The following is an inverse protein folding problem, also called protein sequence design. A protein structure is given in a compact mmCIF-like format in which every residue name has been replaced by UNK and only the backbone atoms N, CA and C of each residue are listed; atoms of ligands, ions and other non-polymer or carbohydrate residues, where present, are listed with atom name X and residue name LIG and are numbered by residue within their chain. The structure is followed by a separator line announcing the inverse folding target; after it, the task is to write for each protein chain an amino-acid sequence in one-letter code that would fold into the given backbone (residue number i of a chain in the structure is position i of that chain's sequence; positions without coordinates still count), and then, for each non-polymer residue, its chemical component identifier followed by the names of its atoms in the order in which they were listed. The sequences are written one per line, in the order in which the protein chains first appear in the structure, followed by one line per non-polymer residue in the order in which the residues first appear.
data_IF_026449210401
#
_entry.id   IF_026449210401
#
_cell.length_a   1.000
_cell.length_b   1.000
_cell.length_c   1.000
_cell.angle_alpha   90.00
_cell.angle_beta   90.00
_cell.angle_gamma   90.00
#
_symmetry.space_group_name_H-M   'P 1'
#
loop_
_entity.id
_entity.type
_entity.pdbx_description
1 polymer ?
#
# COMPACT_ATOMS: atom_id res chain seq x y z
N UNK A 1 -22.92 65.76 38.15
CA UNK A 1 -22.91 67.19 37.62
C UNK A 1 -23.24 66.40 36.38
N UNK A 2 -24.28 66.30 35.58
CA UNK A 2 -25.14 67.16 34.45
C UNK A 2 -24.11 67.38 33.82
N UNK A 3 -24.68 67.80 32.36
CA UNK A 3 -25.89 67.84 31.63
C UNK A 3 -26.07 67.47 30.31
N UNK A 4 -26.69 67.09 29.48
CA UNK A 4 -27.63 67.74 28.69
C UNK A 4 -27.55 67.49 27.15
N UNK A 5 -28.00 66.95 26.21
CA UNK A 5 -28.71 67.21 24.62
C UNK A 5 -28.52 68.31 24.76
N UNK A 6 -28.99 68.73 22.87
CA UNK A 6 -29.87 68.62 22.71
C UNK A 6 -30.00 68.27 20.76
N UNK A 7 -31.26 67.37 20.25
CA UNK A 7 -31.56 67.43 19.19
C UNK A 7 -31.70 68.28 18.13
N UNK A 8 -31.94 67.74 17.18
CA UNK A 8 -32.76 68.08 15.96
C UNK A 8 -32.33 68.85 14.60
N UNK A 9 -33.28 68.96 13.36
CA UNK A 9 -34.19 68.17 13.07
C UNK A 9 -33.94 67.88 11.15
N UNK A 10 -34.04 66.88 10.91
CA UNK A 10 -35.20 66.93 9.80
C UNK A 10 -34.71 67.89 8.36
N UNK A 11 -34.63 67.07 6.99
CA UNK A 11 -35.71 67.44 5.87
C UNK A 11 -35.15 66.17 4.28
N UNK A 12 -36.14 65.20 4.36
CA UNK A 12 -36.39 64.76 3.15
C UNK A 12 -35.99 65.46 1.79
N UNK A 13 -35.99 64.76 1.05
CA UNK A 13 -36.31 64.92 -0.45
C UNK A 13 -36.13 63.80 -1.48
N UNK A 14 -37.25 63.64 -1.78
CA UNK A 14 -37.86 62.54 -2.22
C UNK A 14 -37.08 62.80 -3.94
N UNK A 15 -36.79 61.86 -4.99
CA UNK A 15 -36.76 61.88 -6.53
C UNK A 15 -36.43 60.64 -6.88
N UNK A 16 -37.19 59.83 -7.29
CA UNK A 16 -37.79 59.03 -8.40
C UNK A 16 -37.25 58.33 -9.19
N UNK A 17 -37.44 57.32 -9.30
CA UNK A 17 -37.05 55.89 -10.64
C UNK A 17 -35.81 55.97 -11.78
N UNK A 18 -35.04 54.92 -11.53
CA UNK A 18 -34.96 54.53 -12.80
C UNK A 18 -34.92 52.94 -12.72
N UNK A 19 -35.82 51.91 -13.18
CA UNK A 19 -35.96 50.59 -13.47
C UNK A 19 -35.36 50.24 -14.33
N UNK A 20 -33.73 49.69 -14.18
CA UNK A 20 -32.79 48.89 -14.97
C UNK A 20 -32.69 47.63 -14.32
N UNK A 21 -34.10 46.58 -15.35
CA UNK A 21 -33.90 45.28 -15.60
C UNK A 21 -32.65 44.93 -15.95
N UNK A 22 -31.26 44.78 -15.62
CA UNK A 22 -30.22 43.77 -16.16
C UNK A 22 -30.39 41.92 -15.83
N UNK A 23 -31.14 41.44 -16.60
CA UNK A 23 -31.20 40.14 -16.68
C UNK A 23 -29.97 39.75 -17.05
N UNK A 24 -28.91 39.99 -16.17
CA UNK A 24 -27.81 39.04 -16.18
C UNK A 24 -28.01 37.10 -15.77
N UNK A 25 -28.27 36.53 -16.59
CA UNK A 25 -28.13 34.82 -16.70
C UNK A 25 -27.05 34.49 -16.38
N UNK A 26 -26.50 34.43 -14.65
CA UNK A 26 -25.71 33.91 -14.29
C UNK A 26 -25.61 32.12 -14.72
N UNK A 27 -25.26 31.74 -15.73
CA UNK A 27 -24.59 30.70 -15.87
C UNK A 27 -23.38 30.62 -14.78
N UNK A 28 -24.31 29.65 -13.61
CA UNK A 28 -23.45 28.80 -12.76
C UNK A 28 -22.46 27.77 -13.60
N UNK A 29 -22.05 27.85 -14.69
CA UNK A 29 -21.01 26.95 -15.20
C UNK A 29 -20.71 26.48 -13.88
N UNK A 30 -20.46 25.61 -12.98
CA UNK A 30 -20.29 24.44 -12.35
C UNK A 30 -19.05 24.01 -12.91
N UNK A 31 -18.00 24.98 -12.87
CA UNK A 31 -16.64 24.13 -13.44
C UNK A 31 -16.43 22.48 -12.83
N UNK A 32 -17.17 21.72 -13.38
CA UNK A 32 -16.98 20.43 -13.19
C UNK A 32 -14.98 20.48 -13.09
N UNK A 33 -14.19 20.73 -12.14
CA UNK A 33 -13.01 20.88 -12.39
C UNK A 33 -12.66 19.06 -12.95
N UNK A 34 -12.73 18.66 -13.85
CA UNK A 34 -12.79 18.03 -15.19
C UNK A 34 -11.18 17.17 -14.66
N UNK A 35 -10.55 16.75 -13.79
CA UNK A 35 -9.45 16.37 -13.33
C UNK A 35 -8.58 15.21 -14.35
N UNK A 36 -7.72 15.55 -14.97
CA UNK A 36 -7.16 15.30 -16.34
C UNK A 36 -7.71 13.87 -16.63
N UNK A 37 -7.74 12.93 -17.36
CA UNK A 37 -7.96 11.63 -17.53
C UNK A 37 -7.22 10.29 -16.52
N UNK A 38 -7.69 9.44 -16.26
CA UNK A 38 -7.19 8.52 -15.26
C UNK A 38 -5.83 8.11 -16.57
N UNK A 39 -4.46 7.68 -16.30
CA UNK A 39 -3.51 6.81 -17.79
C UNK A 39 -4.43 5.62 -17.61
N UNK A 40 -4.03 5.17 -18.75
CA UNK A 40 -3.87 3.83 -19.23
C UNK A 40 -3.65 2.18 -17.90
N UNK A 41 -4.54 1.73 -17.83
CA UNK A 41 -4.24 0.41 -16.45
C UNK A 41 -3.09 0.07 -16.89
N UNK A 42 -2.98 -0.78 -18.46
CA UNK A 42 -2.31 -2.02 -18.87
C UNK A 42 -1.16 -1.44 -19.34
N UNK A 43 -1.14 -0.07 -19.44
CA UNK A 43 0.22 0.75 -20.10
C UNK A 43 1.02 0.91 -18.81
N UNK A 44 0.40 1.32 -17.43
CA UNK A 44 0.75 1.60 -16.52
C UNK A 44 1.39 0.22 -15.50
N UNK A 45 0.47 -0.76 -15.62
CA UNK A 45 1.07 -1.92 -14.90
C UNK A 45 2.20 -2.66 -15.75
N UNK A 46 2.58 -2.12 -17.06
CA UNK A 46 3.31 -2.57 -17.75
C UNK A 46 4.80 -1.72 -17.17
N UNK A 47 5.07 -0.71 -17.11
CA UNK A 47 5.74 -0.05 -16.67
C UNK A 47 6.13 -0.19 -15.39
N UNK A 48 5.25 -0.21 -14.29
CA UNK A 48 5.67 -0.45 -12.74
C UNK A 48 6.27 -2.11 -13.02
N UNK A 49 5.58 -3.00 -14.00
CA UNK A 49 5.74 -4.33 -13.99
C UNK A 49 7.80 -4.88 -14.21
N UNK A 50 8.13 -3.32 -15.21
CA UNK A 50 9.40 -3.30 -15.40
C UNK A 50 10.66 -3.11 -14.38
N UNK A 51 9.61 -1.86 -13.59
CA UNK A 51 10.36 -1.34 -12.49
C UNK A 51 10.70 -2.46 -11.34
N UNK A 52 9.66 -3.30 -10.89
CA UNK A 52 9.29 -3.73 -10.10
C UNK A 52 10.55 -5.48 -10.30
N UNK A 53 10.44 -5.42 -11.43
CA UNK A 53 11.28 -6.67 -11.61
C UNK A 53 13.02 -6.43 -10.94
N UNK A 54 12.94 -4.71 -11.31
CA UNK A 54 14.74 -4.73 -10.89
C UNK A 54 14.98 -4.33 -9.37
N UNK A 55 14.11 -4.07 -8.48
CA UNK A 55 14.01 -4.27 -7.21
C UNK A 55 14.83 -5.00 -6.53
N UNK A 56 15.58 -4.41 -6.32
CA UNK A 56 16.83 -5.52 -5.31
C UNK A 56 16.71 -5.35 -3.39
N UNK A 57 16.07 -4.28 -3.44
CA UNK A 57 15.89 -4.03 -1.76
C UNK A 57 14.31 -3.35 -1.63
N UNK A 58 13.72 -3.53 -0.43
CA UNK A 58 12.85 -2.91 -0.20
C UNK A 58 12.37 -2.93 1.49
N UNK A 59 11.58 -1.67 1.55
CA UNK A 59 10.93 -1.96 3.47
C UNK A 59 9.40 -2.32 2.85
N UNK A 60 9.04 -3.41 3.69
CA UNK A 60 7.66 -3.89 3.30
C UNK A 60 6.91 -3.62 4.68
N UNK A 61 5.79 -3.16 4.53
CA UNK A 61 4.80 -3.55 5.87
C UNK A 61 3.25 -3.93 4.79
N UNK A 62 3.11 -5.29 5.96
CA UNK A 62 2.51 -5.96 5.44
C UNK A 62 1.20 -6.09 6.83
N UNK A 63 -0.54 -6.21 6.36
CA UNK A 63 -0.92 -6.46 7.18
C UNK A 63 -2.16 -7.59 6.78
N UNK A 64 -2.63 -8.16 7.34
CA UNK A 64 -3.81 -8.82 6.93
C UNK A 64 -5.29 -8.86 7.74
N UNK A 65 -6.22 -8.42 7.05
CA UNK A 65 -7.79 -7.80 7.43
C UNK A 65 -8.42 -8.83 7.44
N UNK A 66 -9.20 -9.43 8.47
CA UNK A 66 -9.81 -10.35 8.55
C UNK A 66 -9.27 -11.06 8.93
N UNK A 67 -9.87 -12.89 8.62
CA UNK A 67 -9.56 -13.90 8.96
C UNK A 67 -8.68 -14.55 7.89
N UNK A 68 -7.42 -14.77 7.61
CA UNK A 68 -7.10 -15.99 6.56
C UNK A 68 -6.94 -17.20 7.13
N UNK A 69 -7.07 -18.18 6.57
CA UNK A 69 -7.08 -19.26 7.10
C UNK A 69 -5.75 -20.22 6.97
N UNK A 70 -4.91 -20.63 7.81
CA UNK A 70 -3.75 -21.25 6.93
C UNK A 70 -2.53 -20.19 7.18
N UNK A 71 -2.96 -18.66 7.45
CA UNK A 71 -1.97 -17.21 7.23
C UNK A 71 -2.03 -17.11 9.01
N UNK A 72 -0.69 -17.58 9.37
CA UNK A 72 -0.60 -17.12 11.15
C UNK A 72 -0.39 -15.71 11.38
N UNK A 73 0.32 -14.68 10.25
CA UNK A 73 1.19 -13.44 10.43
C UNK A 73 -0.58 -12.41 10.71
N UNK A 74 -0.72 -11.98 11.14
CA UNK A 74 -1.59 -10.39 11.38
C UNK A 74 -0.51 -9.25 10.49
N UNK A 75 0.04 -9.25 10.98
CA UNK A 75 1.05 -7.51 10.75
C UNK A 75 2.63 -7.89 10.87
N UNK A 76 3.31 -7.81 9.43
CA UNK A 76 4.46 -7.63 10.09
C UNK A 76 5.09 -6.34 8.96
N UNK A 77 6.48 -5.49 9.52
CA UNK A 77 6.96 -4.89 8.77
C UNK A 77 8.57 -5.02 8.85
N UNK A 78 9.40 -4.93 8.16
CA UNK A 78 10.60 -5.20 7.62
C UNK A 78 11.25 -4.59 6.51
N UNK A 79 12.64 -4.86 6.38
CA UNK A 79 13.37 -4.94 5.22
C UNK A 79 13.90 -6.18 4.75
N UNK A 80 13.88 -6.05 3.15
CA UNK A 80 13.89 -7.26 2.35
C UNK A 80 15.14 -6.87 1.79
N UNK A 81 16.42 -7.40 1.18
CA UNK A 81 17.07 -7.49 -0.29
C UNK A 81 17.13 -9.26 -0.54
N UNK A 82 17.30 -8.74 -1.98
CA UNK A 82 18.26 -9.84 -2.62
C UNK A 82 19.28 -9.29 -3.48
N UNK A 83 20.31 -8.68 -2.83
CA UNK A 83 21.38 -8.15 -3.35
C UNK A 83 22.27 -8.06 -2.20
N UNK A 84 23.80 -8.16 -1.99
CA UNK A 84 24.41 -9.67 -2.45
C UNK A 84 23.85 -10.78 -2.55
N UNK A 85 22.77 -11.08 -1.06
CA UNK A 85 22.69 -12.22 -0.76
C UNK A 85 21.10 -11.89 -0.45
N UNK A 86 20.22 -12.94 -0.52
CA UNK A 86 18.84 -12.99 0.15
C UNK A 86 18.92 -12.76 1.60
N UNK A 87 18.59 -11.95 1.89
CA UNK A 87 18.10 -11.82 3.17
C UNK A 87 16.89 -10.68 3.80
N UNK A 88 16.38 -10.76 5.22
CA UNK A 88 15.63 -9.96 5.86
C UNK A 88 15.49 -9.80 7.33
N UNK A 89 14.76 -8.91 7.98
CA UNK A 89 14.59 -8.37 9.08
C UNK A 89 13.48 -8.11 9.42
N UNK A 90 13.01 -7.94 10.29
CA UNK A 90 11.87 -7.09 10.94
C UNK A 90 11.34 -7.61 12.26
N UNK A 91 9.61 -7.44 12.30
CA UNK A 91 8.88 -7.54 13.30
C UNK A 91 7.85 -8.13 12.46
N UNK A 92 6.87 -9.13 13.29
CA UNK A 92 5.64 -9.50 12.83
C UNK A 92 4.80 -9.73 14.00
N UNK A 93 3.34 -9.28 14.10
CA UNK A 93 2.36 -10.17 14.79
C UNK A 93 2.18 -11.22 14.53
N UNK A 94 1.95 -12.48 15.41
CA UNK A 94 1.29 -13.55 14.46
C UNK A 94 0.69 -14.60 15.72
N UNK A 95 0.17 -14.68 15.21
CA UNK A 95 -0.47 -16.16 16.17
C UNK A 95 -0.11 -17.24 16.22
N UNK A 96 0.53 -17.30 17.47
CA UNK A 96 0.92 -19.40 17.59
C UNK A 96 0.64 -19.63 18.72
N UNK A 97 0.16 -20.83 19.56
CA UNK A 97 -0.41 -21.34 20.65
C UNK A 97 -1.80 -20.70 20.59
N UNK A 98 -2.51 -20.63 19.58
CA UNK A 98 -3.73 -19.46 19.82
C UNK A 98 -3.55 -18.07 20.48
N UNK A 99 -2.56 -17.76 20.69
CA UNK A 99 -2.80 -16.60 20.90
C UNK A 99 -1.68 -15.49 20.08
N UNK A 100 -2.11 -14.00 20.26
CA UNK A 100 -1.05 -13.07 19.37
C UNK A 100 -0.08 -13.06 19.86
N UNK A 101 1.28 -12.98 19.03
CA UNK A 101 2.70 -12.47 20.28
C UNK A 101 3.21 -11.68 19.20
N UNK A 102 4.11 -10.68 19.90
CA UNK A 102 5.14 -9.83 18.42
C UNK A 102 6.35 -10.72 18.62
N UNK A 103 7.11 -11.14 17.51
CA UNK A 103 8.06 -11.51 17.23
C UNK A 103 9.13 -10.98 16.43
N UNK A 104 10.28 -10.30 16.74
CA UNK A 104 11.55 -10.25 15.91
C UNK A 104 11.71 -11.29 15.16
N UNK A 105 12.16 -11.16 13.55
CA UNK A 105 12.86 -12.49 12.72
C UNK A 105 14.12 -11.80 11.78
N UNK A 106 14.80 -12.59 11.84
CA UNK A 106 15.86 -12.50 10.24
C UNK A 106 15.90 -13.80 9.65
N UNK A 107 16.12 -13.28 8.55
CA UNK A 107 16.17 -14.43 7.41
C UNK A 107 17.78 -13.74 6.48
N UNK A 108 19.26 -15.01 7.09
CA UNK A 108 20.27 -14.99 6.71
C UNK A 108 20.67 -16.45 6.52
N UNK A 109 21.61 -16.21 5.32
CA UNK A 109 21.49 -17.75 4.54
C UNK A 109 20.37 -18.92 4.03
N UNK A 110 19.61 -18.40 4.08
CA UNK A 110 18.60 -19.12 3.79
C UNK A 110 17.67 -19.76 4.91
N UNK A 111 18.38 -19.21 6.20
CA UNK A 111 17.71 -19.71 7.55
C UNK A 111 17.15 -18.36 8.60
N UNK A 112 15.84 -18.96 8.80
CA UNK A 112 15.21 -18.09 9.48
C UNK A 112 15.56 -18.35 10.80
N UNK A 113 15.48 -17.19 11.28
CA UNK A 113 15.95 -16.95 12.94
C UNK A 113 14.61 -15.86 13.84
N UNK A 114 14.07 -16.51 14.72
CA UNK A 114 12.89 -15.34 15.22
C UNK A 114 13.52 -15.24 16.89
N UNK A 115 13.07 -14.67 17.41
CA UNK A 115 13.19 -14.21 18.96
C UNK A 115 11.39 -13.85 19.29
N UNK A 116 10.59 -14.65 19.84
CA UNK A 116 9.49 -14.60 20.58
C UNK A 116 9.27 -14.38 21.70
N UNK A 117 10.47 -13.82 22.54
CA UNK A 117 10.94 -13.38 23.49
C UNK A 117 11.90 -12.34 23.41
N UNK A 118 12.24 -10.99 23.81
CA UNK A 118 12.97 -10.00 23.70
C UNK A 118 14.55 -11.11 23.86
N UNK A 119 15.73 -10.62 22.65
CA UNK A 119 16.48 -10.87 22.67
C UNK A 119 17.01 -12.55 23.03
N UNK A 120 16.10 -13.95 23.08
CA UNK A 120 15.78 -14.93 22.92
C UNK A 120 15.33 -15.17 21.47
N UNK A 121 16.56 -15.28 20.44
CA UNK A 121 16.95 -15.73 19.44
C UNK A 121 17.19 -17.76 19.23
N UNK A 122 16.03 -17.80 18.38
CA UNK A 122 16.56 -19.19 18.19
C UNK A 122 16.18 -19.53 16.34
N UNK A 123 17.09 -20.49 15.92
CA UNK A 123 17.33 -20.79 14.25
C UNK A 123 15.99 -21.84 14.64
N UNK A 124 14.67 -21.63 13.30
CA UNK A 124 13.93 -22.21 12.80
C UNK A 124 13.98 -22.83 11.87
N UNK A 125 15.46 -23.21 11.55
CA UNK A 125 15.61 -24.28 10.70
C UNK A 125 15.67 -23.38 9.05
N UNK A 126 15.24 -23.87 7.69
CA UNK A 126 15.36 -23.39 6.20
C UNK A 126 13.87 -22.06 6.37
N UNK A 127 14.11 -20.87 5.61
CA UNK A 127 12.90 -19.93 5.58
C UNK A 127 11.73 -20.53 4.60
N UNK A 128 12.78 -21.63 3.73
CA UNK A 128 11.18 -21.59 2.68
C UNK A 128 10.80 -22.37 3.15
N UNK A 129 10.70 -23.14 4.68
CA UNK A 129 9.84 -24.63 5.23
C UNK A 129 8.68 -23.50 5.65
N UNK A 130 8.56 -22.27 6.02
CA UNK A 130 7.64 -21.29 6.64
C UNK A 130 7.33 -20.52 5.71
N UNK A 131 8.16 -19.65 5.39
CA UNK A 131 7.97 -18.55 3.95
C UNK A 131 9.56 -17.96 3.59
N UNK A 132 9.84 -17.92 2.40
CA UNK A 132 10.91 -17.58 1.98
C UNK A 132 10.10 -16.07 1.59
N UNK A 133 11.15 -14.73 2.73
CA UNK A 133 10.66 -13.37 2.44
C UNK A 133 11.81 -13.08 0.65
N UNK A 134 12.32 -13.52 0.22
CA UNK A 134 12.71 -13.43 -1.28
C UNK A 134 11.70 -13.47 -2.36
N UNK A 135 10.82 -14.75 -1.91
CA UNK A 135 9.69 -14.86 -3.07
C UNK A 135 9.40 -13.04 -3.33
N UNK A 136 8.80 -12.56 -2.49
CA UNK A 136 8.02 -11.24 -2.97
C UNK A 136 9.16 -10.05 -4.09
N UNK A 137 10.43 -10.14 -4.12
CA UNK A 137 11.15 -9.47 -4.74
C UNK A 137 11.17 -10.57 -5.61
N UNK A 138 10.99 -11.85 -6.07
CA UNK A 138 11.36 -12.53 -7.21
C UNK A 138 10.49 -12.25 -8.54
N UNK A 139 11.30 -11.72 -9.30
CA UNK A 139 11.12 -11.80 -10.67
C UNK A 139 9.91 -12.56 -11.48
N UNK A 140 9.39 -13.97 -11.15
CA UNK A 140 8.86 -14.83 -11.82
C UNK A 140 7.77 -15.19 -11.13
N UNK A 141 8.16 -15.05 -9.58
CA UNK A 141 7.01 -15.73 -8.63
C UNK A 141 6.56 -14.30 -7.92
N UNK A 142 7.19 -13.51 -7.25
CA UNK A 142 6.69 -12.46 -6.59
C UNK A 142 5.61 -11.15 -7.05
N UNK A 143 5.94 -9.85 -6.85
CA UNK A 143 4.75 -8.98 -6.74
C UNK A 143 5.24 -8.27 -8.46
N UNK A 144 6.17 -8.72 -9.22
CA UNK A 144 6.10 -8.72 -10.56
C UNK A 144 5.39 -9.47 -11.18
N UNK A 145 5.34 -10.31 -10.86
CA UNK A 145 4.01 -11.90 -11.15
C UNK A 145 2.78 -11.49 -11.21
N UNK A 146 2.54 -10.95 -10.54
CA UNK A 146 1.16 -10.25 -9.74
C UNK A 146 0.78 -9.54 -10.89
N UNK A 147 1.71 -8.61 -11.08
CA UNK A 147 1.78 -7.26 -11.92
C UNK A 147 1.39 -7.52 -13.28
N UNK A 148 1.82 -8.78 -13.70
CA UNK A 148 1.74 -9.00 -15.00
C UNK A 148 0.79 -10.26 -15.21
N UNK A 149 0.27 -10.84 -14.18
CA UNK A 149 -0.52 -11.51 -14.65
C UNK A 149 -2.48 -11.39 -13.86
N UNK A 150 -2.30 -10.18 -14.04
CA UNK A 150 -3.33 -9.01 -13.67
C UNK A 150 -3.98 -8.85 -14.75
N UNK A 151 -5.66 -9.36 -14.79
CA UNK A 151 -6.16 -9.50 -15.79
C UNK A 151 -7.64 -8.33 -15.61
N UNK A 152 -8.09 -8.11 -16.62
CA UNK A 152 -9.12 -6.70 -16.46
C UNK A 152 -8.86 -5.67 -15.81
N UNK A 153 -7.55 -5.45 -15.82
CA UNK A 153 -7.15 -4.03 -15.06
C UNK A 153 -7.75 -2.40 -15.39
N UNK A 154 -8.44 -1.95 -14.12
CA UNK A 154 -8.97 -0.72 -14.14
C UNK A 154 -8.70 0.34 -13.45
N UNK A 155 -7.96 1.85 -14.12
CA UNK A 155 -7.54 3.01 -13.26
C UNK A 155 -9.06 3.56 -12.82
N UNK A 156 -8.76 3.24 -11.11
CA UNK A 156 -9.97 3.97 -10.70
C UNK A 156 -10.01 5.20 -10.29
N UNK A 157 -8.78 5.48 -9.43
CA UNK A 157 -8.58 6.87 -8.51
C UNK A 157 -7.12 7.20 -8.74
N UNK A 158 -7.02 8.96 -8.60
CA UNK A 158 -5.92 9.17 -7.59
C UNK A 158 -5.66 9.24 -6.44
N UNK A 159 -4.71 8.59 -5.66
CA UNK A 159 -4.96 8.32 -4.18
C UNK A 159 -3.01 8.69 -3.71
N UNK A 160 -3.46 9.29 -2.35
CA UNK A 160 -2.21 9.30 -1.65
C UNK A 160 -1.55 8.11 -0.92
N UNK A 161 -0.83 6.77 -1.11
CA UNK A 161 -0.17 6.04 -0.44
C UNK A 161 1.33 6.32 0.54
N UNK A 162 1.28 6.60 1.77
CA UNK A 162 2.59 6.65 2.24
C UNK A 162 3.38 7.92 1.62
N UNK A 163 2.37 9.16 1.44
CA UNK A 163 2.65 10.03 1.12
C UNK A 163 3.37 10.70 -0.82
N UNK A 164 3.15 9.03 -1.43
CA UNK A 164 3.11 8.91 -2.78
C UNK A 164 1.83 9.30 -3.64
N UNK A 165 1.77 9.81 -4.67
CA UNK A 165 1.09 10.18 -5.66
C UNK A 165 0.95 8.91 -6.39
N UNK A 166 -0.60 7.90 -6.26
CA UNK A 166 -0.75 6.72 -6.90
C UNK A 166 -2.14 7.01 -7.98
N UNK A 167 -1.84 6.01 -8.95
CA UNK A 167 -3.41 5.37 -8.92
C UNK A 167 -3.16 3.88 -8.49
N UNK A 168 -4.92 3.76 -8.46
CA UNK A 168 -5.84 3.16 -8.25
C UNK A 168 -5.60 2.25 -8.93
N UNK A 169 -5.19 0.98 -9.38
CA UNK A 169 -5.91 -0.18 -10.29
C UNK A 169 -6.24 -1.39 -9.36
N UNK A 170 -7.74 -1.64 -10.43
CA UNK A 170 -8.51 -2.86 -9.91
C UNK A 170 -8.34 -3.80 -10.76
N UNK A 171 -8.48 -5.20 -10.81
CA UNK A 171 -8.00 -6.30 -11.44
C UNK A 171 -8.11 -7.50 -11.11
N UNK A 172 -8.33 -8.50 -11.43
CA UNK A 172 -8.21 -9.84 -10.94
C UNK A 172 -6.66 -10.75 -11.06
N UNK A 173 -5.95 -11.14 -9.92
CA UNK A 173 -4.84 -12.16 -10.44
C UNK A 173 -4.81 -13.69 -10.12
N UNK A 174 -4.07 -14.17 -11.48
CA UNK A 174 -4.30 -15.60 -11.66
C UNK A 174 -3.73 -16.03 -9.93
N UNK A 175 -4.95 -17.83 -9.73
CA UNK A 175 -4.38 -18.05 -8.57
C UNK A 175 -2.83 -18.76 -8.45
N UNK A 176 -2.41 -18.79 -9.32
CA UNK A 176 -0.84 -19.15 -9.93
C UNK A 176 0.10 -18.55 -9.74
N UNK A 177 -0.36 -17.11 -9.44
CA UNK A 177 0.57 -15.57 -9.43
C UNK A 177 0.54 -15.48 -8.32
N UNK A 178 -0.78 -15.37 -7.35
CA UNK A 178 -1.33 -15.68 -6.03
C UNK A 178 -0.49 -16.22 -4.90
N UNK A 179 -0.79 -17.88 -5.60
CA UNK A 179 0.49 -18.56 -4.76
C UNK A 179 2.02 -18.12 -5.29
N UNK A 180 2.44 -18.12 -6.30
CA UNK A 180 3.38 -17.76 -5.94
C UNK A 180 4.26 -16.81 -4.80
N UNK A 181 3.72 -15.65 -4.82
CA UNK A 181 3.77 -14.91 -4.53
C UNK A 181 3.38 -14.97 -2.92
N UNK A 182 2.03 -15.80 -2.19
CA UNK A 182 1.84 -15.95 -1.01
C UNK A 182 1.05 -17.50 -1.02
N UNK A 183 2.31 -18.28 -0.87
CA UNK A 183 1.51 -20.06 -0.84
C UNK A 183 1.13 -20.17 -0.07
N UNK A 184 0.80 -19.74 1.16
CA UNK A 184 -0.20 -20.20 2.25
C UNK A 184 -1.47 -19.53 2.08
N UNK A 185 -2.14 -18.68 1.05
CA UNK A 185 -3.59 -18.48 0.41
C UNK A 185 -4.20 -19.36 -0.08
N UNK A 186 -3.43 -20.67 -0.58
CA UNK A 186 -4.02 -21.48 -1.21
C UNK A 186 -4.93 -21.17 -1.88
N UNK A 187 -5.00 -20.10 -2.79
CA UNK A 187 -5.67 -19.86 -3.64
C UNK A 187 -6.00 -21.04 -4.91
N UNK A 188 -7.81 -21.01 -5.28
CA UNK A 188 -7.81 -21.95 -6.20
C UNK A 188 -8.53 -21.45 -7.37
N UNK A 189 -8.85 -19.89 -6.98
CA UNK A 189 -9.37 -19.59 -7.78
C UNK A 189 -8.75 -18.10 -8.46
N UNK A 190 -9.24 -17.25 -9.35
CA UNK A 190 -8.51 -15.92 -9.74
C UNK A 190 -9.04 -14.89 -8.54
N UNK A 191 -7.73 -14.10 -8.03
CA UNK A 191 -8.27 -13.09 -6.99
C UNK A 191 -8.42 -11.78 -6.93
N UNK A 192 -9.84 -11.40 -6.51
CA UNK A 192 -9.38 -9.96 -6.58
C UNK A 192 -8.62 -9.09 -6.31
N UNK A 193 -7.99 -8.21 -6.99
CA UNK A 193 -6.41 -7.46 -6.58
C UNK A 193 -6.53 -5.65 -7.00
N UNK A 194 -6.26 -5.60 -6.11
CA UNK A 194 -5.97 -3.77 -6.33
C UNK A 194 -4.37 -3.20 -5.71
N UNK A 195 -3.84 -2.98 -7.25
CA UNK A 195 -2.62 -2.12 -6.64
C UNK A 195 -2.80 -0.38 -6.84
N UNK A 196 -1.46 -0.31 -6.27
CA UNK A 196 -1.85 1.61 -6.53
C UNK A 196 0.51 1.65 -6.54
N UNK A 197 -0.21 2.47 -8.02
CA UNK A 197 1.44 2.37 -8.53
C UNK A 197 1.65 4.21 -8.69
N UNK A 198 2.80 4.11 -8.43
CA UNK A 198 3.11 5.73 -8.32
C UNK A 198 2.82 6.27 -9.90
N UNK A 199 2.13 7.46 -9.99
CA UNK A 199 1.74 8.15 -11.06
C UNK A 199 2.87 8.60 -12.31
N UNK A 200 4.04 9.16 -11.21
CA UNK A 200 5.40 9.94 -11.77
C UNK A 200 6.48 9.46 -11.29
N UNK A 201 7.58 9.63 -12.22
CA UNK A 201 8.93 8.72 -12.29
C UNK A 201 8.88 7.16 -12.41
N UNK A 202 9.52 6.41 -11.66
CA UNK A 202 10.18 5.37 -12.11
C UNK A 202 8.48 4.05 -12.38
N UNK A 203 6.94 4.82 -11.89
CA UNK A 203 6.09 3.65 -11.60
C UNK A 203 6.51 2.58 -10.90
N UNK A 204 6.99 3.14 -9.36
CA UNK A 204 7.24 1.82 -8.30
C UNK A 204 5.35 1.68 -7.97
N UNK A 205 5.67 -0.03 -7.52
CA UNK A 205 4.44 -0.49 -6.78
C UNK A 205 4.50 -0.07 -5.71
N UNK A 206 3.35 1.01 -5.09
CA UNK A 206 3.84 1.55 -3.91
C UNK A 206 2.62 0.72 -2.66
N UNK A 207 1.23 -0.37 -3.08
CA UNK A 207 0.76 -1.22 -2.28
C UNK A 207 0.02 -2.04 -3.44
N UNK A 208 -0.11 -3.34 -3.33
CA UNK A 208 -1.04 -4.15 -3.09
C UNK A 208 -1.57 -4.69 -2.25
N UNK A 209 -2.81 -5.19 -2.61
CA UNK A 209 -4.10 -5.78 -1.90
C UNK A 209 -4.69 -6.71 -2.42
N UNK A 210 -4.62 -8.11 -2.37
CA UNK A 210 -5.08 -9.71 -2.87
C UNK A 210 -6.40 -9.50 -1.83
N UNK A 211 -7.62 -9.74 -2.27
CA UNK A 211 -8.84 -10.03 -1.62
C UNK A 211 -8.92 -11.63 -1.74
N UNK A 212 -8.75 -12.39 -0.33
CA UNK A 212 -9.04 -13.81 -0.62
C UNK A 212 -10.58 -13.86 -0.83
N UNK A 213 -11.41 -13.50 0.30
CA UNK A 213 -12.67 -13.46 0.34
C UNK A 213 -13.46 -12.00 0.68
N UNK A 214 -14.48 -12.13 0.61
CA UNK A 214 -14.97 -10.42 0.61
C UNK A 214 -14.90 -10.17 2.46
N UNK A 215 -13.75 -9.11 2.37
CA UNK A 215 -13.39 -8.89 3.97
C UNK A 215 -12.29 -9.31 4.37
N UNK A 216 -11.66 -10.43 3.77
CA UNK A 216 -10.56 -11.03 4.31
C UNK A 216 -9.28 -11.09 3.43
N UNK A 217 -8.42 -9.89 3.49
CA UNK A 217 -7.49 -9.38 2.56
C UNK A 217 -6.03 -9.48 3.05
N UNK A 218 -4.83 -9.92 2.39
CA UNK A 218 -3.65 -8.75 2.19
C UNK A 218 -3.59 -7.83 2.00
N UNK A 219 -2.68 -7.21 2.65
CA UNK A 219 -2.01 -5.57 2.04
C UNK A 219 -0.89 -5.55 2.27
N UNK A 220 0.12 -4.93 1.36
CA UNK A 220 1.52 -5.02 1.19
C UNK A 220 1.82 -3.54 0.97
N UNK A 221 2.29 -2.90 1.17
CA UNK A 221 3.10 -1.29 0.73
C UNK A 221 4.43 -1.44 1.09
N UNK A 222 4.80 -1.29 0.27
CA UNK A 222 6.79 -0.80 -0.16
C UNK A 222 6.63 0.24 -0.12
N UNK A 223 8.43 0.69 0.34
CA UNK A 223 8.98 1.90 0.43
C UNK A 223 10.31 1.13 0.46
N UNK A 224 11.02 2.50 0.23
CA UNK A 224 12.72 2.44 -0.06
C UNK A 224 13.05 1.62 -0.76
N UNK A 225 13.05 1.45 -2.19
CA UNK A 225 13.23 0.53 -2.80
C UNK A 225 14.98 0.97 -3.27
N UNK A 226 15.08 -0.35 -3.38
CA UNK A 226 16.97 -0.15 -3.58
C UNK A 226 17.81 0.45 -2.65
N UNK A 227 17.27 0.60 -1.71
CA UNK A 227 17.87 1.38 -0.51
C UNK A 227 19.08 0.68 0.42
N UNK A 228 19.84 0.57 0.67
CA UNK A 228 20.55 -0.61 1.06
C UNK A 228 20.49 -1.36 2.34
N UNK A 229 20.42 -2.11 2.45
CA UNK A 229 19.63 -3.15 3.76
C UNK A 229 20.50 -3.99 4.34
N UNK A 230 21.36 -3.96 5.43
CA UNK A 230 22.64 -4.74 5.84
C UNK A 230 21.92 -5.77 7.05
N UNK A 231 21.61 -6.59 6.99
CA UNK A 231 20.75 -7.79 8.13
C UNK A 231 22.17 -8.34 8.56
N UNK A 232 22.45 -8.90 9.86
CA UNK A 232 23.12 -9.42 10.76
C UNK A 232 22.58 -10.57 11.29
N UNK A 233 22.88 -11.83 11.17
CA UNK A 233 22.58 -13.10 11.81
C UNK A 233 22.62 -12.69 13.36
N UNK A 234 21.91 -12.73 14.15
CA UNK A 234 21.59 -12.84 15.38
C UNK A 234 22.22 -14.30 15.97
N UNK A 235 22.79 -13.44 17.76
CA UNK A 235 23.43 -14.71 18.67
C UNK A 235 21.93 -15.48 19.00
N UNK A 236 22.47 -16.96 18.80
CA UNK A 236 21.23 -17.65 18.81
C UNK A 236 22.15 -18.66 19.85
N UNK A 237 21.49 -18.79 21.15
CA UNK A 237 21.38 -19.57 22.14
C UNK A 237 21.93 -21.31 21.95
N UNK A 238 23.05 -22.00 22.09
CA UNK A 238 23.21 -23.17 21.91
C UNK A 238 23.69 -23.29 20.43
N UNK A 239 24.70 -22.31 19.78
CA UNK A 239 25.51 -22.70 18.25
C UNK A 239 26.98 -22.96 18.71
#
# INVERSE_FOLDING_TARGET
MQTRRPFGPILAVLAALSIAAALVGGCSSSSKQSGAALPDAAALLSKSNLTTRNVKSVHLVLSVNGKIKHLPVKTLTGDLTTSPDTAAQGNANITFGGSDIDAQFVVDGGTLYAALSPGQWESFGPASAIYDPSEILNPNAGLANVLTNLTDPKSQSRETVNGQATIKITGTASADAVNGLAPQLKATQPTPTTVWIEENGDHQLVQVQLEQTPGNSVQMTLSNWNAPVQVTKPPVAGG
#
